data_IF_477973124154
#
_entry.id   IF_477973124154
#
_cell.length_a   1.000
_cell.length_b   1.000
_cell.length_c   1.000
_cell.angle_alpha   90.00
_cell.angle_beta   90.00
_cell.angle_gamma   90.00
#
_symmetry.space_group_name_H-M   'P 1'
#
loop_
_entity.id
_entity.type
_entity.pdbx_description
1 polymer ?
#
# COMPACT_ATOMS: atom_id res chain seq x y z
N UNK A 1 -0.75 14.16 -22.12
CA UNK A 1 -1.45 15.36 -22.28
C UNK A 1 -3.15 15.21 -22.00
N UNK A 2 -3.93 14.22 -20.70
CA UNK A 2 -4.99 14.53 -21.14
C UNK A 2 -6.16 15.61 -20.89
N UNK A 3 -6.46 15.84 -22.47
CA UNK A 3 -7.28 16.83 -22.49
C UNK A 3 -8.56 16.46 -22.25
N UNK A 4 -9.73 16.80 -21.27
CA UNK A 4 -10.98 17.10 -20.31
C UNK A 4 -12.08 16.44 -22.10
N UNK A 5 -12.70 15.77 -22.15
CA UNK A 5 -13.77 15.47 -23.09
C UNK A 5 -14.89 16.87 -22.48
N UNK A 6 -14.56 17.67 -23.92
CA UNK A 6 -15.74 18.52 -23.74
C UNK A 6 -16.07 19.75 -22.83
N UNK A 7 -14.81 20.59 -22.89
CA UNK A 7 -15.30 22.40 -21.90
C UNK A 7 -16.47 22.59 -21.14
N UNK A 8 -16.52 21.16 -20.06
CA UNK A 8 -17.53 21.42 -18.88
C UNK A 8 -16.98 22.15 -17.72
N UNK A 9 -16.77 23.22 -17.59
CA UNK A 9 -16.16 23.94 -16.70
C UNK A 9 -16.68 22.90 -14.89
N UNK A 10 -18.04 22.53 -14.78
CA UNK A 10 -18.62 21.95 -13.72
C UNK A 10 -18.39 20.36 -13.48
N UNK A 11 -17.80 19.93 -14.36
CA UNK A 11 -17.37 18.34 -14.12
C UNK A 11 -16.15 18.04 -13.38
N UNK A 12 -16.13 18.36 -12.55
CA UNK A 12 -14.67 18.19 -11.40
C UNK A 12 -14.45 16.77 -11.23
N UNK A 13 -15.02 15.73 -12.20
CA UNK A 13 -14.70 14.14 -11.92
C UNK A 13 -13.64 14.35 -13.48
N UNK A 14 -13.02 13.07 -13.22
CA UNK A 14 -12.90 12.13 -14.33
C UNK A 14 -13.98 11.55 -15.10
N UNK A 15 -13.81 10.86 -16.40
CA UNK A 15 -14.97 10.17 -16.86
C UNK A 15 -14.88 8.48 -16.11
N UNK A 16 -13.72 8.64 -15.23
CA UNK A 16 -14.22 7.33 -14.13
C UNK A 16 -14.77 7.74 -13.00
N UNK A 17 -15.21 8.79 -12.55
CA UNK A 17 -15.52 9.45 -10.83
C UNK A 17 -14.77 9.82 -10.20
N UNK A 18 -13.30 9.76 -10.84
CA UNK A 18 -11.82 9.83 -9.59
C UNK A 18 -11.94 11.06 -9.09
N UNK A 19 -11.86 11.72 -8.37
CA UNK A 19 -11.61 13.18 -7.66
C UNK A 19 -10.27 13.78 -8.47
N UNK A 20 -10.10 15.02 -8.80
CA UNK A 20 -8.84 15.69 -8.63
C UNK A 20 -8.79 16.48 -7.48
N UNK A 21 -7.20 15.60 -7.13
CA UNK A 21 -6.48 15.67 -6.07
C UNK A 21 -6.71 17.45 -5.42
N UNK A 22 -7.23 17.81 -4.48
CA UNK A 22 -7.72 19.29 -3.75
C UNK A 22 -8.53 20.17 -4.73
N UNK A 23 -9.64 19.48 -4.59
CA UNK A 23 -10.81 20.64 -4.76
C UNK A 23 -11.49 20.67 -3.20
N UNK A 24 -12.11 21.47 -2.65
CA UNK A 24 -12.65 21.77 -1.51
C UNK A 24 -13.99 20.85 -1.34
N UNK A 25 -14.26 20.35 -2.66
CA UNK A 25 -15.62 19.76 -2.54
C UNK A 25 -15.26 18.50 -2.56
N UNK A 26 -14.35 17.66 -2.12
CA UNK A 26 -13.93 16.43 -2.37
C UNK A 26 -13.47 16.08 -0.72
N UNK A 27 -13.80 15.46 -0.27
CA UNK A 27 -13.80 14.79 0.89
C UNK A 27 -13.08 13.25 0.82
N UNK A 28 -12.07 12.54 1.25
CA UNK A 28 -11.72 11.19 1.27
C UNK A 28 -12.04 10.84 3.27
N UNK A 29 -12.80 9.67 2.79
CA UNK A 29 -13.01 8.82 4.14
C UNK A 29 -12.22 7.87 4.32
N UNK A 30 -11.62 7.10 5.85
CA UNK A 30 -11.34 5.95 5.64
C UNK A 30 -11.85 5.38 6.86
N UNK A 31 -12.35 4.01 6.55
CA UNK A 31 -12.62 3.09 7.34
C UNK A 31 -12.29 2.09 7.78
N UNK A 32 -12.35 1.76 8.66
CA UNK A 32 -11.91 0.24 9.45
C UNK A 32 -12.83 -0.63 9.66
N UNK A 33 -12.75 -2.06 9.01
CA UNK A 33 -13.76 -3.51 9.55
C UNK A 33 -12.85 -4.15 9.87
N UNK A 34 -13.30 -4.82 11.26
CA UNK A 34 -12.47 -6.52 12.00
C UNK A 34 -13.67 -7.56 10.84
N UNK A 35 -12.64 -8.44 10.32
CA UNK A 35 -13.29 -9.84 9.34
C UNK A 35 -13.02 -10.82 10.44
N UNK A 36 -14.40 -11.59 10.20
CA UNK A 36 -14.17 -12.98 11.00
C UNK A 36 -12.94 -13.64 11.01
N UNK A 37 -12.02 -13.13 10.53
CA UNK A 37 -10.79 -14.05 10.30
C UNK A 37 -9.21 -13.36 11.60
N UNK A 38 -9.61 -11.88 11.69
CA UNK A 38 -9.48 -11.21 12.89
C UNK A 38 -8.37 -10.12 11.95
N UNK A 39 -8.33 -10.84 10.58
CA UNK A 39 -8.25 -9.91 10.12
C UNK A 39 -8.64 -8.10 10.11
N UNK A 40 -7.89 -7.17 9.20
CA UNK A 40 -8.32 -5.52 9.24
C UNK A 40 -8.96 -5.03 8.01
N UNK A 41 -9.99 -4.98 7.36
CA UNK A 41 -9.83 -4.14 6.05
C UNK A 41 -10.25 -2.95 6.31
N UNK A 42 -9.01 -1.89 5.75
CA UNK A 42 -9.25 -0.66 5.41
C UNK A 42 -9.74 -0.12 4.48
N UNK A 43 -11.02 0.69 4.47
CA UNK A 43 -11.34 1.15 3.17
C UNK A 43 -11.51 2.80 2.90
N UNK A 44 -10.72 2.49 2.00
CA UNK A 44 -10.87 4.13 1.57
C UNK A 44 -12.28 4.68 0.33
N UNK A 45 -12.66 6.09 0.89
CA UNK A 45 -14.23 6.06 -0.03
C UNK A 45 -14.24 7.99 -0.27
N UNK A 46 -14.23 8.34 -1.93
CA UNK A 46 -14.21 9.57 -2.16
C UNK A 46 -15.61 10.25 -1.97
N UNK A 47 -15.84 11.05 -1.54
CA UNK A 47 -17.19 11.82 -1.41
C UNK A 47 -16.62 13.20 -2.55
N UNK A 48 -17.30 13.36 -3.40
CA UNK A 48 -17.74 14.20 -4.38
C UNK A 48 -19.03 14.99 -3.74
N UNK A 49 -19.25 16.07 -3.32
CA UNK A 49 -20.27 17.00 -3.54
C UNK A 49 -20.32 18.06 -4.95
N UNK A 50 -21.75 18.21 -5.29
CA UNK A 50 -21.89 19.12 -6.60
C UNK A 50 -23.09 19.69 -6.07
N UNK A 51 -23.08 21.17 -4.89
CA UNK A 51 -23.73 21.46 -4.67
C UNK A 51 -24.81 21.09 -3.74
N UNK A 52 -25.92 20.43 -3.57
CA UNK A 52 -26.55 19.47 -2.47
C UNK A 52 -26.67 18.39 -3.31
N UNK A 53 -25.96 17.66 -4.10
CA UNK A 53 -25.85 16.18 -4.97
C UNK A 53 -24.75 15.67 -3.94
N UNK A 54 -24.23 14.54 -3.38
CA UNK A 54 -23.49 13.82 -3.12
C UNK A 54 -22.75 12.66 -3.79
N UNK A 55 -22.23 12.04 -4.27
CA UNK A 55 -21.75 10.91 -4.60
C UNK A 55 -20.26 10.41 -3.60
N UNK A 56 -20.52 9.12 -3.73
CA UNK A 56 -19.27 8.06 -2.95
C UNK A 56 -19.25 7.42 -3.68
N UNK A 57 -17.69 7.04 -4.09
CA UNK A 57 -17.17 5.87 -4.64
C UNK A 57 -16.48 5.38 -3.92
N UNK A 58 -15.58 4.17 -3.96
CA UNK A 58 -14.94 2.98 -3.16
C UNK A 58 -13.56 3.75 -3.88
N UNK A 59 -12.32 3.79 -2.77
CA UNK A 59 -11.09 4.10 -3.56
C UNK A 59 -10.28 3.57 -2.90
N UNK A 60 -9.79 2.60 -3.22
CA UNK A 60 -8.25 1.74 -2.48
C UNK A 60 -8.99 1.14 -0.91
N UNK A 61 -8.67 -0.37 -1.39
CA UNK A 61 -8.59 -0.85 -0.01
C UNK A 61 -7.09 -1.85 0.34
N UNK A 62 -7.02 -1.66 1.32
CA UNK A 62 -6.06 -3.10 2.41
C UNK A 62 -6.76 -3.52 3.55
N UNK A 63 -5.84 -5.08 3.46
CA UNK A 63 -6.49 -6.11 4.42
C UNK A 63 -5.14 -6.40 5.37
N UNK A 64 -5.63 -6.05 6.51
CA UNK A 64 -3.94 -6.14 7.42
C UNK A 64 -4.74 -7.68 8.17
N UNK A 65 -3.14 -8.73 7.30
CA UNK A 65 -3.94 -9.91 7.71
C UNK A 65 -3.20 -9.95 9.55
N UNK A 66 -3.96 -11.26 10.22
CA UNK A 66 -2.99 -11.78 11.24
C UNK A 66 -1.62 -12.25 11.13
N UNK A 67 -0.83 -11.98 12.15
CA UNK A 67 0.16 -12.17 12.54
C UNK A 67 0.88 -13.23 13.52
N UNK A 68 1.22 -14.58 12.80
CA UNK A 68 1.74 -15.74 13.88
C UNK A 68 2.62 -14.90 15.08
N UNK A 69 3.73 -13.97 14.14
CA UNK A 69 4.39 -12.91 15.47
C UNK A 69 3.69 -12.66 16.35
N UNK A 70 2.20 -11.92 16.25
CA UNK A 70 1.72 -10.62 17.25
C UNK A 70 0.35 -12.00 17.90
N UNK A 71 0.37 -13.07 17.97
CA UNK A 71 -0.69 -14.10 18.48
C UNK A 71 -1.73 -13.87 17.45
N UNK A 72 -1.56 -13.81 16.43
CA UNK A 72 -2.85 -13.38 16.20
C UNK A 72 -3.60 -11.95 15.64
N UNK A 73 -2.99 -10.97 15.69
CA UNK A 73 -3.26 -9.55 15.88
C UNK A 73 -3.16 -9.34 14.22
N UNK A 74 -3.75 -8.57 13.85
CA UNK A 74 -3.42 -8.00 12.48
C UNK A 74 -2.33 -6.70 12.18
N UNK A 75 -2.07 -7.26 11.46
CA UNK A 75 -0.79 -6.52 10.78
C UNK A 75 -1.06 -4.99 10.82
N UNK A 76 0.38 -3.88 11.55
CA UNK A 76 -0.23 -2.39 11.91
C UNK A 76 0.71 -1.65 10.86
N UNK A 77 0.08 -0.60 10.44
CA UNK A 77 0.97 0.36 9.64
C UNK A 77 1.29 1.78 9.94
N UNK A 78 1.85 2.54 9.76
CA UNK A 78 1.90 3.94 10.20
C UNK A 78 0.86 4.88 9.23
N UNK A 79 0.42 6.03 9.04
CA UNK A 79 -0.72 6.63 8.35
C UNK A 79 -0.26 6.76 7.39
N UNK A 80 1.25 7.46 6.79
CA UNK A 80 1.58 7.52 5.99
C UNK A 80 2.17 5.99 4.90
N UNK A 81 2.18 4.91 5.81
CA UNK A 81 2.16 3.77 4.86
C UNK A 81 0.90 3.33 4.48
N UNK A 82 -0.21 3.66 4.98
CA UNK A 82 -1.56 3.22 4.95
C UNK A 82 -2.24 3.72 3.51
N UNK A 83 -1.41 4.99 3.99
CA UNK A 83 -2.22 5.87 2.44
C UNK A 83 -1.45 5.84 1.45
N UNK A 84 -0.01 5.37 1.49
CA UNK A 84 0.58 4.83 0.47
C UNK A 84 0.33 3.22 -0.70
N UNK A 85 -0.09 2.35 0.61
CA UNK A 85 -0.89 1.23 -0.03
C UNK A 85 -2.36 1.46 -0.41
N UNK A 86 -2.98 2.16 0.49
CA UNK A 86 -4.37 2.89 -0.33
C UNK A 86 -4.38 2.80 -1.76
N UNK A 87 -3.26 4.11 -2.11
CA UNK A 87 -2.70 4.58 -3.57
C UNK A 87 -2.04 3.49 -4.41
N UNK A 88 -1.66 2.37 -4.00
CA UNK A 88 -1.28 1.49 -4.70
C UNK A 88 -2.70 0.65 -5.24
N UNK A 89 -3.62 0.23 -4.22
CA UNK A 89 -4.22 -1.06 -4.41
C UNK A 89 -5.20 -0.10 -5.25
N UNK A 90 -5.27 1.69 -5.16
CA UNK A 90 -6.81 1.93 -6.35
C UNK A 90 -5.31 1.89 -7.78
N UNK A 91 -4.24 1.92 -7.56
CA UNK A 91 -3.20 1.76 -9.03
C UNK A 91 -3.50 0.76 -9.67
N UNK A 92 -3.72 -0.57 -8.82
CA UNK A 92 -3.80 -1.76 -9.23
C UNK A 92 -5.43 -2.24 -9.14
N UNK A 93 -6.21 -1.72 -8.84
CA UNK A 93 -7.57 -2.19 -8.74
C UNK A 93 -7.50 -3.35 -7.84
N UNK A 94 -7.31 -3.23 -7.05
CA UNK A 94 -7.20 -5.09 -6.65
C UNK A 94 -6.66 -4.65 -4.54
N UNK A 95 -7.61 -5.21 -3.43
CA UNK A 95 -7.01 -5.07 -2.43
C UNK A 95 -5.02 -5.49 -1.83
N UNK A 96 -5.31 -4.70 -1.36
CA UNK A 96 -3.90 -5.10 -1.13
C UNK A 96 -3.82 -5.43 0.45
N UNK A 97 -3.25 -7.03 0.49
CA UNK A 97 -2.79 -7.91 1.20
C UNK A 97 -1.87 -7.39 1.96
N UNK A 98 -1.63 -6.97 3.49
CA UNK A 98 -0.59 -6.60 4.32
C UNK A 98 -0.57 -7.94 5.29
N UNK A 99 0.70 -8.93 4.44
CA UNK A 99 1.32 -9.89 5.65
C UNK A 99 2.26 -9.01 6.79
N UNK A 100 2.49 -8.19 6.76
CA UNK A 100 3.69 -7.69 7.83
C UNK A 100 3.63 -6.37 7.55
N UNK A 101 4.34 -5.75 8.67
CA UNK A 101 4.00 -3.75 8.52
C UNK A 101 4.51 -3.59 10.18
N UNK A 102 4.60 -3.09 11.16
CA UNK A 102 5.35 -2.87 11.80
C UNK A 102 5.63 -3.63 13.04
N UNK A 103 6.92 -3.99 13.59
CA UNK A 103 7.11 -4.90 14.13
C UNK A 103 8.00 -4.31 15.48
N UNK A 104 8.09 -5.34 16.16
CA UNK A 104 8.69 -4.87 17.75
C UNK A 104 10.17 -5.12 17.63
N UNK A 105 11.28 -4.68 18.20
CA UNK A 105 12.75 -5.19 18.52
C UNK A 105 12.58 -7.18 18.61
N UNK A 106 11.51 -7.40 20.03
CA UNK A 106 11.48 -8.68 19.83
C UNK A 106 11.09 -9.64 19.25
N UNK A 107 10.07 -9.37 18.22
CA UNK A 107 9.65 -10.13 17.04
C UNK A 107 10.92 -9.77 16.03
N UNK A 108 11.43 -8.67 15.71
CA UNK A 108 12.58 -8.90 14.67
C UNK A 108 13.87 -9.48 15.25
N UNK A 109 14.19 -9.72 16.68
CA UNK A 109 15.13 -10.35 16.97
C UNK A 109 14.46 -12.21 17.39
N UNK A 110 13.08 -12.35 17.00
CA UNK A 110 12.94 -13.69 17.07
C UNK A 110 13.06 -14.06 15.45
N UNK A 111 12.82 -13.24 14.80
CA UNK A 111 12.53 -13.72 12.92
C UNK A 111 14.64 -14.01 13.08
N UNK A 112 15.45 -13.30 13.57
CA UNK A 112 16.68 -13.22 13.64
C UNK A 112 16.76 -14.60 14.41
N UNK A 113 16.68 -15.20 15.35
CA UNK A 113 16.81 -16.75 16.16
C UNK A 113 16.74 -17.50 15.12
N UNK A 114 15.59 -17.61 14.29
CA UNK A 114 15.62 -18.84 13.35
C UNK A 114 16.25 -18.53 11.97
N UNK A 115 16.49 -17.11 11.95
CA UNK A 115 17.26 -16.97 10.32
C UNK A 115 18.30 -15.91 10.24
N UNK A 116 18.94 -16.04 11.19
CA UNK A 116 20.50 -15.21 11.68
C UNK A 116 21.04 -14.87 10.11
N UNK A 117 21.12 -15.44 9.34
CA UNK A 117 22.56 -15.09 8.00
C UNK A 117 21.27 -14.27 7.26
N UNK A 118 19.73 -14.18 7.39
CA UNK A 118 19.14 -13.32 6.01
C UNK A 118 18.05 -12.52 7.06
N UNK A 119 18.41 -12.31 7.80
CA UNK A 119 17.45 -10.95 8.83
C UNK A 119 18.41 -10.41 9.35
N UNK A 120 17.79 -8.91 8.97
CA UNK A 120 18.96 -7.63 9.50
C UNK A 120 18.55 -7.37 10.90
N UNK A 121 19.76 -6.94 11.52
CA UNK A 121 19.52 -6.58 12.90
C UNK A 121 18.55 -5.34 13.58
N UNK A 122 18.41 -4.29 12.14
CA UNK A 122 17.49 -3.47 11.81
C UNK A 122 16.73 -3.35 10.88
N UNK A 123 15.13 -3.20 11.12
CA UNK A 123 15.05 -3.25 9.96
C UNK A 123 13.92 -2.43 9.80
N UNK A 124 13.52 -2.07 8.47
CA UNK A 124 12.51 -0.61 8.37
C UNK A 124 11.02 -0.79 9.31
N UNK A 125 10.84 -1.89 9.29
CA UNK A 125 9.83 -2.77 10.07
C UNK A 125 9.78 -2.43 11.65
N UNK A 126 10.95 -2.41 12.23
CA UNK A 126 10.90 -1.92 13.51
C UNK A 126 11.09 -0.41 13.66
N UNK A 127 11.01 0.49 12.73
CA UNK A 127 10.41 1.97 12.47
C UNK A 127 9.44 2.09 12.31
N UNK A 128 8.21 1.21 11.52
CA UNK A 128 6.90 1.56 11.06
C UNK A 128 7.18 1.96 9.49
N UNK A 129 8.60 1.83 8.81
CA UNK A 129 8.57 2.06 7.36
C UNK A 129 8.48 1.08 6.45
N UNK A 130 7.75 -0.11 6.95
CA UNK A 130 8.36 -0.91 5.60
C UNK A 130 6.99 -1.48 5.79
N UNK A 131 6.17 -2.76 4.87
CA UNK A 131 5.56 -3.39 4.67
C UNK A 131 5.65 -4.58 3.77
N UNK A 132 5.36 -6.23 4.14
CA UNK A 132 5.49 -7.15 3.25
C UNK A 132 4.04 -7.42 2.83
N UNK A 133 3.67 -7.71 1.29
CA UNK A 133 2.49 -7.07 0.86
C UNK A 133 2.15 -8.42 -0.15
N UNK A 134 0.89 -8.59 -0.76
CA UNK A 134 0.65 -8.86 -1.66
C UNK A 134 -0.72 -8.45 -2.39
N UNK A 135 -1.26 -9.27 -3.60
CA UNK A 135 -2.92 -9.12 -3.68
C UNK A 135 -3.23 -10.00 -4.70
N UNK A 136 -4.55 -10.55 -4.46
CA UNK A 136 -4.98 -11.63 -5.01
C UNK A 136 -4.82 -12.04 -6.42
N UNK A 137 -5.10 -10.82 -7.20
CA UNK A 137 -5.45 -11.00 -8.61
C UNK A 137 -4.27 -10.17 -9.54
N UNK A 138 -3.21 -10.40 -8.92
CA UNK A 138 -1.87 -9.58 -9.38
C UNK A 138 -0.46 -10.17 -9.40
N UNK A 139 0.53 -10.58 -10.42
CA UNK A 139 1.33 -11.44 -9.74
C UNK A 139 2.13 -10.35 -8.75
N UNK A 140 3.17 -10.68 -8.34
CA UNK A 140 4.19 -10.14 -7.67
C UNK A 140 5.13 -9.43 -8.31
N UNK A 141 5.26 -9.65 -9.54
CA UNK A 141 6.25 -8.75 -10.34
C UNK A 141 5.36 -7.36 -10.69
N UNK A 142 4.02 -7.94 -11.18
CA UNK A 142 2.87 -6.87 -11.50
C UNK A 142 2.98 -6.05 -10.65
N UNK A 143 2.50 -6.17 -9.33
CA UNK A 143 2.82 -5.65 -8.13
C UNK A 143 4.19 -4.79 -7.98
N UNK A 144 5.05 -5.47 -7.69
CA UNK A 144 6.25 -4.66 -7.93
C UNK A 144 6.15 -3.56 -8.78
N UNK A 145 6.09 -3.56 -9.88
CA UNK A 145 6.13 -2.92 -10.81
C UNK A 145 5.11 -1.58 -10.85
N UNK A 146 3.54 -1.90 -10.41
CA UNK A 146 2.95 -0.35 -9.64
C UNK A 146 3.52 -0.14 -9.02
N UNK A 147 4.29 -0.60 -7.74
CA UNK A 147 4.52 0.18 -6.68
C UNK A 147 6.07 1.16 -6.79
N UNK A 148 6.72 0.32 -8.05
CA UNK A 148 7.90 1.18 -8.66
C UNK A 148 7.55 2.42 -9.42
N UNK A 149 6.73 2.24 -10.50
CA UNK A 149 6.09 3.09 -11.00
C UNK A 149 5.26 4.37 -9.76
N UNK A 150 4.85 3.76 -9.13
CA UNK A 150 3.55 4.87 -8.58
C UNK A 150 5.07 5.94 -7.79
N UNK A 151 6.07 5.49 -7.36
CA UNK A 151 7.08 6.36 -6.77
C UNK A 151 7.20 6.83 -5.24
N UNK A 152 6.14 6.24 -4.69
CA UNK A 152 5.73 6.22 -3.35
C UNK A 152 6.47 4.99 -2.15
N UNK A 153 7.30 4.65 -2.42
CA UNK A 153 8.30 3.69 -1.92
C UNK A 153 9.56 3.89 -2.60
N UNK A 154 10.48 4.11 -1.42
CA UNK A 154 11.99 4.31 -1.89
C UNK A 154 12.70 2.64 -2.01
N UNK A 155 12.33 1.67 -1.53
CA UNK A 155 12.55 0.53 -2.44
C UNK A 155 11.66 -0.53 -2.62
N UNK A 156 11.38 -0.89 -3.51
CA UNK A 156 10.68 -2.20 -3.29
C UNK A 156 11.43 -3.47 -3.85
N UNK A 157 11.01 -4.88 -3.18
CA UNK A 157 11.83 -5.99 -3.30
C UNK A 157 10.71 -6.89 -3.50
N UNK A 158 10.89 -8.04 -4.40
CA UNK A 158 10.45 -9.52 -4.95
C UNK A 158 10.85 -10.17 -4.23
N UNK A 159 10.15 -10.57 -3.91
CA UNK A 159 10.65 -12.16 -2.69
C UNK A 159 10.39 -13.11 -3.47
N UNK A 160 11.05 -14.47 -3.45
CA UNK A 160 10.75 -15.91 -4.49
C UNK A 160 9.18 -16.51 -3.82
N UNK A 161 8.69 -16.21 -2.93
CA UNK A 161 7.38 -16.56 -2.78
C UNK A 161 6.46 -15.61 -3.58
N UNK A 162 6.83 -14.60 -4.53
CA UNK A 162 5.74 -13.80 -4.85
C UNK A 162 5.65 -12.96 -4.15
N UNK A 163 5.70 -12.76 -2.77
CA UNK A 163 5.36 -11.84 -2.44
C UNK A 163 6.33 -10.24 -2.29
N UNK A 164 5.81 -8.81 -1.98
CA UNK A 164 6.64 -7.87 -2.12
C UNK A 164 6.89 -7.31 -1.14
N UNK A 165 8.10 -6.94 -1.05
CA UNK A 165 8.53 -5.70 0.19
C UNK A 165 8.69 -4.59 0.39
N UNK A 166 8.27 -3.71 0.45
CA UNK A 166 8.47 -2.36 0.56
C UNK A 166 8.61 -1.31 1.88
N UNK A 167 9.71 -0.55 1.45
CA UNK A 167 9.67 0.70 2.22
C UNK A 167 10.29 1.97 2.27
N UNK A 168 10.42 2.48 2.97
CA UNK A 168 10.87 4.27 3.30
C UNK A 168 12.31 4.36 2.76
N UNK A 169 13.30 3.37 3.03
CA UNK A 169 14.73 3.71 3.11
C UNK A 169 14.57 4.17 1.95
N UNK A 170 15.36 5.87 1.83
CA UNK A 170 16.46 6.61 0.92
C UNK A 170 17.47 5.90 1.06
N UNK A 171 17.47 5.59 -0.47
CA UNK A 171 19.15 4.58 -1.13
C UNK A 171 19.85 5.09 -2.38
N UNK A 172 19.22 6.43 -2.61
CA UNK A 172 19.58 6.71 -3.69
C UNK A 172 18.18 7.56 -4.62
N UNK A 173 18.37 8.12 -5.83
CA UNK A 173 17.16 8.81 -6.47
C UNK A 173 16.06 7.77 -6.81
N UNK A 174 15.10 7.86 -6.89
CA UNK A 174 13.87 7.27 -7.34
C UNK A 174 13.90 5.76 -6.63
N UNK A 175 12.69 5.38 -6.95
CA UNK A 175 12.04 3.73 -6.21
C UNK A 175 13.33 2.86 -6.92
N UNK A 176 13.81 2.40 -6.17
CA UNK A 176 14.84 1.04 -6.58
C UNK A 176 14.36 -0.26 -6.50
N UNK A 177 14.39 -1.19 -7.26
CA UNK A 177 13.80 -2.47 -7.70
C UNK A 177 14.78 -3.42 -7.06
N UNK A 178 14.72 -4.39 -6.27
CA UNK A 178 15.13 -5.25 -6.08
C UNK A 178 14.13 -7.23 -6.04
N UNK A 179 15.14 -7.88 -6.88
CA UNK A 179 14.85 -9.25 -6.90
C UNK A 179 15.43 -9.82 -6.07
N UNK A 180 14.79 -10.50 -4.73
CA UNK A 180 15.23 -11.23 -3.69
C UNK A 180 16.68 -10.43 -2.87
N UNK A 181 16.43 -9.11 -2.95
CA UNK A 181 17.22 -8.05 -2.20
C UNK A 181 18.74 -8.13 -3.42
N UNK A 182 18.65 -8.62 -4.59
CA UNK A 182 19.70 -8.52 -5.88
C UNK A 182 18.95 -6.99 -6.45
N UNK A 183 19.52 -6.13 -6.32
CA UNK A 183 19.27 -4.89 -6.88
C UNK A 183 19.23 -5.45 -8.69
N UNK A 184 18.44 -4.89 -9.21
CA UNK A 184 17.61 -4.79 -10.75
C UNK A 184 17.11 -3.35 -11.37
N UNK A 185 17.29 -3.01 -12.49
CA UNK A 185 17.35 -2.60 -13.10
C UNK A 185 15.71 -1.79 -13.08
N UNK A 186 14.68 -3.49 -13.44
CA UNK A 186 13.26 -3.04 -13.42
C UNK A 186 13.02 -4.43 -12.98
N UNK A 187 11.49 -4.60 -12.62
CA UNK A 187 10.55 -5.52 -11.62
C UNK A 187 10.78 -6.90 -12.99
#
# INVERSE_FOLDING_TARGET
MYAYVGNDPVNLTDPSGLCAQKSTNCVEQVSRTTNADNSVTVSRTDTVTNGSNSTTSPSGEIRLLPQSSANGAPATVTSGMEDNLLDLSDTVSSTINVHSGVRSQAQQNSLKGNNANTVASTSQHTIGDAADISANNISGVDLSKAAVDSGNFQRVNLYPSGSVHIDQKNVGKGTQFYNNWKRKPNP
#
